data_IF_185033196153
#
_entry.id   IF_185033196153
#
_cell.length_a   1.000
_cell.length_b   1.000
_cell.length_c   1.000
_cell.angle_alpha   90.00
_cell.angle_beta   90.00
_cell.angle_gamma   90.00
#
_symmetry.space_group_name_H-M   'P 1'
#
loop_
_entity.id
_entity.type
_entity.pdbx_description
1 polymer ?
#
# COMPACT_ATOMS: atom_id res chain seq x y z
N UNK A 1 -15.49 -5.45 10.20
CA UNK A 1 -15.12 -4.05 9.92
C UNK A 1 -13.84 -3.60 8.91
N UNK A 2 -14.58 -3.24 7.56
CA UNK A 2 -13.39 -2.86 6.90
C UNK A 2 -11.72 -2.45 7.06
N UNK A 3 -10.54 -2.94 6.85
CA UNK A 3 -9.19 -2.81 7.20
C UNK A 3 -9.20 -1.49 6.09
N UNK A 4 -9.26 -0.04 6.79
CA UNK A 4 -9.04 1.26 5.97
C UNK A 4 -7.41 1.24 5.88
N UNK A 5 -6.78 1.30 4.67
CA UNK A 5 -5.49 1.56 4.54
C UNK A 5 -5.15 3.01 4.16
N UNK A 6 -4.58 3.82 4.58
CA UNK A 6 -4.70 5.37 4.43
C UNK A 6 -2.92 4.90 4.28
N UNK A 7 -2.67 4.64 2.68
CA UNK A 7 -1.14 4.71 2.85
C UNK A 7 -0.92 5.85 1.84
N UNK A 8 -1.64 6.74 1.08
CA UNK A 8 -1.34 7.76 0.75
C UNK A 8 -0.68 8.61 1.64
N UNK A 9 -1.56 8.74 2.95
CA UNK A 9 -1.00 9.64 3.88
C UNK A 9 0.43 9.48 4.58
N UNK A 10 0.43 8.46 4.22
CA UNK A 10 1.70 7.79 5.01
C UNK A 10 3.09 8.31 4.30
N UNK A 11 2.96 7.94 2.74
CA UNK A 11 3.67 7.98 1.71
C UNK A 11 3.94 9.61 2.11
N UNK A 12 2.98 10.50 1.41
CA UNK A 12 3.31 12.04 1.64
C UNK A 12 4.17 12.34 3.02
N UNK A 13 3.47 11.72 4.56
CA UNK A 13 4.43 12.03 5.56
C UNK A 13 5.88 11.65 5.42
N UNK A 14 6.33 10.39 4.70
CA UNK A 14 7.76 10.04 5.16
C UNK A 14 8.44 10.23 3.61
N UNK A 15 7.51 11.32 2.89
CA UNK A 15 8.07 11.63 1.46
C UNK A 15 8.70 10.59 0.67
N UNK A 16 7.96 9.51 0.60
CA UNK A 16 8.55 8.11 0.48
C UNK A 16 7.45 7.57 -1.51
N UNK A 17 8.22 7.20 -2.34
CA UNK A 17 7.63 6.81 -3.71
C UNK A 17 6.81 5.40 -3.22
N UNK A 18 5.56 5.00 -4.00
CA UNK A 18 5.36 4.19 -4.13
C UNK A 18 6.10 3.07 -4.36
N UNK A 19 7.40 3.14 -5.21
CA UNK A 19 7.80 1.71 -5.74
C UNK A 19 8.87 1.64 -4.46
N UNK A 20 9.39 2.50 -4.21
CA UNK A 20 10.12 2.58 -2.76
C UNK A 20 9.69 1.92 -1.71
N UNK A 21 8.25 2.29 -1.29
CA UNK A 21 7.19 1.54 -0.73
C UNK A 21 7.42 0.24 -1.10
N UNK A 22 6.94 -0.55 -2.13
CA UNK A 22 7.23 -1.53 -2.37
C UNK A 22 8.21 -2.13 -2.05
N UNK A 23 9.22 -1.69 -2.55
CA UNK A 23 10.75 -2.17 -2.02
C UNK A 23 10.88 -2.52 -0.72
N UNK A 24 10.80 -1.26 0.30
CA UNK A 24 11.15 -1.62 1.57
C UNK A 24 10.26 -2.73 2.73
N UNK A 25 8.64 -2.99 1.67
CA UNK A 25 7.72 -3.82 2.73
C UNK A 25 7.74 -5.15 1.22
N UNK A 26 8.81 -5.43 0.56
CA UNK A 26 9.18 -6.88 -0.58
C UNK A 26 7.78 -6.95 -0.79
N UNK A 27 6.60 -6.47 -1.39
CA UNK A 27 5.83 -6.54 -2.15
C UNK A 27 5.98 -5.88 -3.74
N UNK A 28 5.65 -6.66 -4.48
CA UNK A 28 5.16 -5.70 -6.05
C UNK A 28 4.59 -4.80 -6.08
N UNK A 29 5.05 -3.79 -6.95
CA UNK A 29 4.11 -2.67 -7.16
C UNK A 29 2.90 -2.53 -7.06
N UNK A 30 2.31 -3.97 -7.96
CA UNK A 30 0.67 -4.08 -8.34
C UNK A 30 0.32 -4.52 -6.81
N UNK A 31 0.95 -5.18 -6.19
CA UNK A 31 -0.17 -5.68 -4.96
C UNK A 31 0.26 -4.20 -4.11
N UNK A 32 0.92 -3.51 -3.77
CA UNK A 32 0.80 -2.16 -2.93
C UNK A 32 -0.43 -1.79 -3.80
N UNK A 33 -0.81 -1.39 -5.22
CA UNK A 33 -1.45 -0.26 -5.45
C UNK A 33 -2.78 -1.19 -5.56
N UNK A 34 -3.22 -2.61 -4.98
CA UNK A 34 -3.99 -3.16 -4.57
C UNK A 34 -4.30 -2.19 -3.23
N UNK A 35 -3.31 -2.59 -2.53
CA UNK A 35 -3.60 -1.96 -1.09
C UNK A 35 -4.05 -0.70 -1.27
N UNK A 36 -3.12 0.03 -1.78
CA UNK A 36 -3.60 1.91 -2.09
C UNK A 36 -4.61 1.97 -2.07
N UNK A 37 -5.51 0.96 -2.93
CA UNK A 37 -6.96 1.54 -3.67
C UNK A 37 -7.74 0.65 -2.76
N UNK A 38 -7.80 -0.14 -1.58
CA UNK A 38 -8.55 -0.43 -1.03
C UNK A 38 -9.21 -1.80 -1.79
N UNK A 39 -8.68 -2.24 -2.91
CA UNK A 39 -9.33 -3.55 -3.44
C UNK A 39 -8.69 -4.55 -3.29
N UNK A 40 -8.21 -4.68 -1.71
CA UNK A 40 -7.30 -6.16 -1.09
C UNK A 40 -8.59 -6.82 -0.63
N UNK A 41 -8.34 -8.36 -1.25
CA UNK A 41 -9.16 -9.25 -0.99
C UNK A 41 -8.20 -9.87 -0.08
N UNK A 42 -8.72 -10.00 1.13
CA UNK A 42 -7.40 -10.90 1.64
C UNK A 42 -8.52 -12.71 1.66
N UNK A 43 -8.22 -13.52 1.18
CA UNK A 43 -8.50 -14.63 1.29
C UNK A 43 -7.51 -15.80 2.15
N UNK A 44 -8.37 -15.97 2.58
CA UNK A 44 -7.77 -17.00 3.78
C UNK A 44 -8.08 -18.81 3.25
#
# INVERSE_FOLDING_TARGET
MPIIVNLDVMMAKRKISAGELAERVEITPANLSILKNNKAKAVR
#
